data_IF_116531915323
#
_entry.id   IF_116531915323
#
_cell.length_a   1.000
_cell.length_b   1.000
_cell.length_c   1.000
_cell.angle_alpha   90.00
_cell.angle_beta   90.00
_cell.angle_gamma   90.00
#
_symmetry.space_group_name_H-M   'P 1'
#
loop_
_entity.id
_entity.type
_entity.pdbx_description
1 polymer ?
#
# COMPACT_ATOMS: atom_id res chain seq x y z
N UNK A 1 7.84 7.63 -11.75
CA UNK A 1 9.09 6.76 -11.99
C UNK A 1 8.89 6.21 -13.27
N UNK A 2 9.48 5.52 -13.88
CA UNK A 2 10.06 5.03 -14.94
C UNK A 2 11.59 4.54 -15.76
N UNK A 3 11.41 3.69 -16.64
CA UNK A 3 12.96 3.07 -17.02
C UNK A 3 12.69 3.51 -18.38
N UNK A 4 14.12 3.68 -18.79
CA UNK A 4 13.76 3.95 -20.40
C UNK A 4 15.12 2.87 -21.20
N UNK A 5 14.35 1.71 -21.74
CA UNK A 5 15.28 0.71 -22.51
C UNK A 5 16.58 1.36 -23.40
N UNK A 6 17.68 0.63 -23.68
CA UNK A 6 18.38 1.25 -24.66
C UNK A 6 17.80 1.80 -26.02
N UNK A 7 16.61 1.34 -26.51
CA UNK A 7 16.43 1.22 -27.72
C UNK A 7 15.29 2.49 -27.76
N UNK A 8 14.79 2.99 -26.84
CA UNK A 8 14.46 4.62 -25.63
C UNK A 8 12.39 4.07 -25.61
N UNK A 9 12.57 2.75 -25.61
CA UNK A 9 11.20 2.44 -24.73
C UNK A 9 11.10 2.87 -23.24
N UNK A 10 9.81 3.33 -22.95
CA UNK A 10 9.72 3.37 -21.68
C UNK A 10 8.74 2.17 -21.35
N UNK A 11 9.24 2.15 -20.52
CA UNK A 11 8.45 0.60 -19.19
C UNK A 11 8.60 1.03 -17.91
N UNK A 12 7.86 -0.05 -17.09
CA UNK A 12 7.76 0.49 -15.19
C UNK A 12 7.27 1.69 -14.85
N UNK A 13 6.08 2.21 -16.08
CA UNK A 13 5.51 3.64 -15.56
C UNK A 13 5.06 3.61 -14.61
N UNK A 14 4.98 3.91 -13.24
CA UNK A 14 4.23 4.28 -12.08
C UNK A 14 2.83 4.87 -12.62
N UNK A 15 3.15 5.78 -13.47
CA UNK A 15 1.65 6.57 -14.09
C UNK A 15 0.44 5.47 -14.79
N UNK A 16 0.68 4.35 -15.19
CA UNK A 16 0.18 3.33 -15.92
C UNK A 16 -0.02 1.99 -15.23
N UNK A 17 0.96 1.80 -14.47
CA UNK A 17 0.44 1.05 -13.12
C UNK A 17 1.49 1.15 -11.96
N UNK A 18 0.76 1.80 -10.73
CA UNK A 18 1.77 1.77 -9.53
C UNK A 18 2.62 0.92 -8.68
N UNK A 19 1.99 -0.59 -9.16
CA UNK A 19 2.67 -1.52 -8.74
C UNK A 19 4.19 -1.68 -9.62
N UNK A 20 4.35 -0.92 -10.51
CA UNK A 20 5.81 -0.94 -10.73
C UNK A 20 6.89 -0.55 -10.11
N UNK A 21 6.71 0.42 -8.95
CA UNK A 21 7.04 0.61 -8.35
C UNK A 21 7.09 0.02 -7.08
N UNK A 22 8.42 -0.34 -6.18
CA UNK A 22 9.03 -0.49 -5.07
C UNK A 22 8.33 0.69 -3.88
N UNK A 23 7.50 0.02 -2.93
CA UNK A 23 6.78 1.09 -2.38
C UNK A 23 7.92 1.60 -1.49
N UNK A 24 8.28 2.90 -1.05
CA UNK A 24 9.25 3.36 0.01
C UNK A 24 10.51 3.15 -1.11
N UNK A 25 10.53 3.80 -2.23
CA UNK A 25 11.77 3.46 -2.96
C UNK A 25 12.39 4.88 -2.94
N UNK A 26 13.41 5.43 -2.56
CA UNK A 26 13.94 6.23 -2.53
C UNK A 26 14.38 7.10 -3.83
N UNK A 27 15.02 7.96 -4.00
CA UNK A 27 15.05 8.54 -4.89
C UNK A 27 15.85 8.42 -5.61
N UNK A 28 16.11 8.06 -7.15
CA UNK A 28 17.18 8.10 -8.12
C UNK A 28 17.20 8.27 -9.60
N UNK A 29 17.91 8.89 -10.15
CA UNK A 29 17.58 9.40 -11.96
C UNK A 29 19.29 8.86 -11.99
N UNK A 30 19.77 8.01 -12.70
CA UNK A 30 21.01 7.96 -13.41
C UNK A 30 21.06 7.08 -14.71
N UNK A 31 21.97 6.60 -15.31
CA UNK A 31 21.85 5.37 -16.29
C UNK A 31 22.23 4.34 -15.59
N UNK A 32 22.37 3.05 -15.53
CA UNK A 32 22.56 1.66 -14.91
C UNK A 32 22.78 0.92 -16.77
N UNK A 33 23.93 -0.26 -16.24
CA UNK A 33 23.79 -0.87 -17.04
C UNK A 33 22.79 -2.50 -16.23
N UNK A 34 22.24 -2.95 -17.96
CA UNK A 34 21.48 -3.95 -17.44
C UNK A 34 21.94 -5.09 -15.74
N UNK A 35 22.66 -5.36 -15.76
CA UNK A 35 23.42 -6.39 -14.89
C UNK A 35 23.27 -5.83 -13.24
N UNK A 36 23.62 -4.18 -13.33
CA UNK A 36 23.12 -3.55 -12.15
C UNK A 36 21.60 -3.44 -11.97
N UNK A 37 20.65 -3.07 -13.22
CA UNK A 37 19.52 -2.61 -13.21
C UNK A 37 18.76 -4.23 -12.77
N UNK A 38 19.08 -5.20 -12.65
CA UNK A 38 18.76 -6.49 -12.79
C UNK A 38 18.85 -6.61 -11.32
N UNK A 39 19.08 -6.43 -10.39
CA UNK A 39 19.52 -6.29 -8.81
C UNK A 39 18.81 -5.30 -8.26
N UNK A 40 17.33 -4.56 -8.97
CA UNK A 40 16.98 -3.67 -8.67
C UNK A 40 15.17 -3.99 -9.44
N UNK A 41 15.04 -4.89 -9.67
CA UNK A 41 14.03 -5.71 -10.03
C UNK A 41 13.46 -6.74 -9.80
N UNK A 42 12.45 -6.93 -9.37
CA UNK A 42 11.77 -7.49 -8.89
C UNK A 42 10.43 -8.53 -9.70
N UNK A 43 10.37 -9.91 -9.25
CA UNK A 43 9.22 -10.97 -10.39
C UNK A 43 8.97 -12.05 -9.46
N UNK A 44 7.62 -12.57 -10.26
CA UNK A 44 6.97 -13.64 -9.71
C UNK A 44 7.44 -14.96 -10.60
N UNK A 45 8.65 -15.62 -10.77
CA UNK A 45 8.76 -16.43 -11.64
C UNK A 45 7.79 -17.35 -11.65
N UNK A 46 6.68 -17.83 -10.56
CA UNK A 46 5.59 -19.14 -10.49
C UNK A 46 4.73 -18.37 -10.76
N UNK A 47 4.43 -17.13 -11.15
CA UNK A 47 3.51 -16.34 -11.67
C UNK A 47 4.07 -15.21 -12.93
N UNK A 48 4.34 -15.59 -14.04
CA UNK A 48 5.42 -15.22 -14.89
C UNK A 48 4.54 -13.93 -15.58
N UNK A 49 2.86 -13.42 -15.63
CA UNK A 49 2.69 -12.35 -16.05
C UNK A 49 1.99 -11.59 -14.47
N UNK A 50 2.22 -11.85 -13.31
CA UNK A 50 2.26 -11.06 -12.25
C UNK A 50 3.24 -9.89 -12.14
N UNK A 51 2.62 -8.54 -11.58
CA UNK A 51 3.49 -7.93 -11.31
C UNK A 51 3.57 -8.22 -9.59
N UNK A 52 4.71 -8.26 -9.07
CA UNK A 52 4.81 -8.25 -7.52
C UNK A 52 4.68 -6.76 -6.77
N UNK A 53 3.67 -7.07 -5.51
CA UNK A 53 3.46 -6.16 -4.51
C UNK A 53 4.86 -5.59 -3.77
N UNK A 54 5.97 -5.33 -3.49
CA UNK A 54 7.15 -5.49 -3.02
C UNK A 54 7.18 -3.63 -2.34
N UNK A 55 7.39 -4.03 -1.14
CA UNK A 55 7.97 -2.51 -0.36
C UNK A 55 9.41 -2.89 0.48
N UNK A 56 9.67 -1.19 0.77
CA UNK A 56 11.19 -1.61 1.00
C UNK A 56 11.08 -0.64 2.50
N UNK A 57 10.38 -1.04 3.65
CA UNK A 57 9.98 -0.71 5.02
C UNK A 57 11.19 -0.15 5.56
N UNK A 58 12.20 -1.70 5.82
CA UNK A 58 13.53 -1.13 6.65
C UNK A 58 14.13 -0.87 5.93
N UNK A 59 14.60 -1.02 4.96
CA UNK A 59 15.79 -0.58 3.95
C UNK A 59 15.44 0.50 3.26
N UNK A 60 16.60 1.72 3.53
CA UNK A 60 16.90 2.80 2.24
C UNK A 60 17.11 2.02 0.92
N UNK A 61 16.32 1.68 0.05
CA UNK A 61 16.27 1.27 -1.41
C UNK A 61 15.51 1.01 -2.40
N UNK A 62 15.88 1.51 -3.92
CA UNK A 62 15.31 1.80 -4.85
C UNK A 62 14.79 -0.31 -5.45
N UNK A 63 13.95 0.34 -6.06
CA UNK A 63 13.79 -1.18 -7.15
C UNK A 63 12.30 -1.11 -8.17
N UNK A 64 12.24 -1.79 -9.10
CA UNK A 64 10.91 -1.39 -10.10
C UNK A 64 10.17 -2.93 -9.75
N UNK A 65 9.12 -3.51 -10.21
CA UNK A 65 8.52 -4.49 -10.42
C UNK A 65 7.78 -4.63 -11.50
N UNK A 66 7.86 -6.08 -12.20
CA UNK A 66 7.56 -6.50 -13.37
C UNK A 66 7.46 -7.60 -13.66
N UNK A 67 6.89 -7.88 -14.71
CA UNK A 67 6.35 -9.72 -14.87
C UNK A 67 7.30 -9.97 -14.91
N UNK A 68 7.55 -11.63 -14.69
CA UNK A 68 8.31 -12.51 -15.26
C UNK A 68 8.89 -12.20 -16.91
N UNK A 69 7.95 -12.22 -17.99
CA UNK A 69 7.79 -11.75 -19.01
C UNK A 69 9.07 -10.86 -19.81
N UNK A 70 8.15 -9.69 -19.06
CA UNK A 70 8.87 -8.47 -19.58
C UNK A 70 10.35 -8.58 -18.83
N UNK A 71 10.78 -8.71 -17.55
CA UNK A 71 12.30 -8.94 -17.30
C UNK A 71 12.94 -9.82 -18.59
N UNK A 72 12.07 -11.37 -19.08
CA UNK A 72 13.14 -11.92 -19.85
C UNK A 72 13.02 -11.26 -21.46
N UNK A 73 12.22 -10.40 -21.47
CA UNK A 73 12.04 -9.75 -22.68
C UNK A 73 13.32 -8.35 -23.08
N UNK A 74 14.15 -8.18 -21.87
CA UNK A 74 14.76 -7.20 -21.76
C UNK A 74 16.41 -7.35 -22.22
N UNK A 75 16.62 -6.48 -22.86
CA UNK A 75 18.00 -6.63 -23.68
C UNK A 75 19.39 -5.67 -22.87
N UNK A 76 20.24 -6.68 -22.78
CA UNK A 76 22.06 -6.30 -22.58
C UNK A 76 21.94 -4.52 -22.86
N UNK A 77 22.67 -3.86 -22.03
CA UNK A 77 22.90 -2.36 -22.31
C UNK A 77 22.52 -1.37 -21.19
N UNK A 78 22.33 0.10 -21.59
CA UNK A 78 22.55 0.84 -20.35
C UNK A 78 20.78 1.23 -20.24
N UNK A 79 20.29 1.53 -18.97
CA UNK A 79 19.10 2.19 -18.75
C UNK A 79 18.74 3.29 -18.13
N UNK A 80 18.26 4.23 -19.06
CA UNK A 80 18.24 5.35 -18.29
C UNK A 80 16.72 5.08 -16.78
N UNK A 81 16.97 4.83 -15.75
CA UNK A 81 16.16 4.91 -14.81
C UNK A 81 15.77 6.12 -13.87
N UNK A 82 14.35 6.63 -13.64
CA UNK A 82 13.54 7.58 -12.58
C UNK A 82 13.11 7.42 -12.02
N UNK A 83 13.17 7.69 -10.57
CA UNK A 83 12.36 7.96 -9.33
C UNK A 83 12.47 9.22 -8.85
N UNK A 84 11.17 10.01 -8.57
CA UNK A 84 10.89 11.32 -8.63
C UNK A 84 10.11 10.68 -7.27
N UNK A 85 10.86 10.66 -5.86
CA UNK A 85 10.11 10.43 -4.74
C UNK A 85 10.80 11.17 -3.69
N UNK A 86 9.94 11.60 -2.58
CA UNK A 86 10.42 12.50 -1.56
C UNK A 86 10.02 11.38 -0.10
N UNK A 87 10.73 10.96 0.97
CA UNK A 87 10.71 10.80 2.02
C UNK A 87 10.67 11.27 2.97
N UNK A 88 9.69 11.92 3.88
CA UNK A 88 9.66 13.01 5.06
C UNK A 88 9.16 12.41 5.93
N UNK A 89 9.16 12.80 7.66
CA UNK A 89 8.07 12.43 8.37
C UNK A 89 6.74 12.51 8.40
N UNK A 90 6.04 11.44 8.11
CA UNK A 90 4.82 11.77 8.13
C UNK A 90 3.86 11.26 9.80
N UNK A 91 2.56 11.40 9.58
CA UNK A 91 1.40 11.21 11.52
C UNK A 91 0.72 10.05 10.55
N UNK A 92 0.65 9.15 12.15
CA UNK A 92 -0.33 7.99 12.03
C UNK A 92 -1.80 8.42 11.84
N UNK A 93 -2.25 8.63 10.49
CA UNK A 93 -3.86 9.19 10.78
C UNK A 93 -4.47 7.63 10.72
N UNK A 94 -5.61 8.10 11.33
CA UNK A 94 -7.12 7.34 11.42
C UNK A 94 -8.33 8.28 11.34
N UNK A 95 -9.68 6.91 10.88
CA UNK A 95 -10.81 7.52 10.94
C UNK A 95 -11.33 7.05 12.25
N UNK A 96 -12.51 7.73 12.83
CA UNK A 96 -13.33 7.13 14.21
C UNK A 96 -14.76 7.51 14.08
N UNK A 97 -15.42 6.25 14.34
CA UNK A 97 -17.35 6.78 14.07
C UNK A 97 -17.64 6.11 15.46
N UNK A 98 -18.25 7.55 16.44
CA UNK A 98 -18.92 6.28 17.64
C UNK A 98 -20.50 6.75 17.39
N UNK A 99 -20.67 5.75 17.48
CA UNK A 99 -22.62 5.47 17.25
C UNK A 99 -23.08 5.21 18.92
N UNK A 100 -23.75 5.99 19.40
CA UNK A 100 -24.03 6.02 20.67
C UNK A 100 -25.88 5.17 21.33
N UNK A 101 -25.26 4.33 21.46
CA UNK A 101 -26.55 3.38 21.60
C UNK A 101 -27.22 3.54 23.18
N UNK A 102 -27.74 3.10 23.85
CA UNK A 102 -28.30 3.19 25.36
C UNK A 102 -27.38 3.02 26.88
N UNK A 103 -26.47 1.76 26.13
CA UNK A 103 -25.48 1.16 27.54
C UNK A 103 -24.10 1.81 26.92
N UNK A 104 -23.37 1.69 28.16
CA UNK A 104 -21.93 2.27 27.94
C UNK A 104 -21.30 1.13 27.38
N UNK A 105 -21.98 0.19 27.21
CA UNK A 105 -20.62 -1.27 26.55
C UNK A 105 -20.76 -0.90 24.87
N UNK A 106 -19.40 -1.14 24.83
CA UNK A 106 -19.10 -0.74 23.49
C UNK A 106 -19.08 -1.94 22.33
N UNK A 107 -19.66 -2.13 21.30
CA UNK A 107 -19.21 -3.15 20.19
C UNK A 107 -17.88 -2.36 19.12
N UNK A 108 -16.87 -2.83 19.41
CA UNK A 108 -15.62 -2.42 18.56
C UNK A 108 -15.63 -3.02 17.73
N UNK A 109 -15.59 -2.30 16.11
CA UNK A 109 -15.31 -2.75 14.75
C UNK A 109 -14.16 -2.18 14.49
N UNK A 110 -13.08 -2.57 13.78
CA UNK A 110 -11.86 -2.08 13.38
C UNK A 110 -11.65 -3.15 12.11
N UNK A 111 -11.62 -1.94 11.22
CA UNK A 111 -11.14 -2.85 9.69
C UNK A 111 -9.68 -1.95 9.15
N UNK A 112 -8.24 -2.14 8.63
CA UNK A 112 -7.49 -1.25 8.31
C UNK A 112 -7.39 -0.63 6.68
N UNK A 113 -6.66 0.55 6.70
CA UNK A 113 -6.29 1.49 5.60
C UNK A 113 -4.89 1.63 5.51
N UNK A 114 -3.98 0.80 4.58
CA UNK A 114 -2.64 0.86 4.36
C UNK A 114 -1.79 0.47 3.39
N UNK A 115 -2.39 -0.27 2.78
CA UNK A 115 -1.68 -0.77 1.47
C UNK A 115 -1.86 0.24 -0.03
N UNK A 116 -1.18 0.75 -0.57
CA UNK A 116 -2.17 1.47 -1.89
C UNK A 116 -2.05 0.07 -2.80
N UNK A 117 -3.21 0.24 -3.67
CA UNK A 117 -2.85 -1.08 -4.60
C UNK A 117 -3.20 -2.49 -4.33
N UNK A 118 -3.73 -2.74 -2.79
CA UNK A 118 -3.91 -3.68 -2.32
C UNK A 118 -5.47 -4.15 -2.75
N UNK A 119 -6.45 -4.44 -3.95
CA UNK A 119 -7.57 -4.43 -3.93
C UNK A 119 -8.21 -5.05 -2.91
N UNK A 120 -7.82 -6.50 -2.96
CA UNK A 120 -9.03 -6.92 -2.10
C UNK A 120 -9.34 -6.69 -0.50
N UNK A 121 -7.61 -6.68 -0.24
CA UNK A 121 -6.82 -6.90 1.33
C UNK A 121 -7.22 -5.61 1.46
N UNK A 122 -7.59 -4.34 1.11
CA UNK A 122 -7.77 -3.33 1.57
C UNK A 122 -9.33 -2.37 1.25
N UNK A 123 -10.15 -3.06 0.27
CA UNK A 123 -11.14 -2.64 0.08
C UNK A 123 -12.07 -3.70 0.70
N UNK A 124 -11.86 -4.58 0.72
CA UNK A 124 -13.20 -5.49 1.57
C UNK A 124 -14.32 -5.36 3.01
N UNK A 125 -12.66 -5.51 3.96
CA UNK A 125 -13.08 -4.46 5.32
C UNK A 125 -13.42 -3.47 5.33
N UNK A 126 -13.05 -2.28 4.67
CA UNK A 126 -14.06 -0.93 5.13
C UNK A 126 -14.91 -0.92 4.34
N UNK A 127 -15.08 -1.47 2.99
CA UNK A 127 -16.29 -1.18 2.46
C UNK A 127 -17.45 -2.08 3.29
N UNK A 128 -17.14 -2.74 3.80
CA UNK A 128 -18.55 -4.22 4.91
C UNK A 128 -18.28 -3.21 5.69
N UNK A 129 -17.42 -2.70 6.25
CA UNK A 129 -17.54 -1.81 7.65
C UNK A 129 -18.63 -0.11 7.53
N UNK A 130 -17.84 0.29 6.68
CA UNK A 130 -19.04 1.42 6.06
C UNK A 130 -20.53 0.89 5.42
N UNK A 131 -20.84 -0.03 5.33
CA UNK A 131 -22.08 -0.29 5.17
C UNK A 131 -22.94 -1.23 6.17
N UNK A 132 -22.01 -1.71 7.32
CA UNK A 132 -22.82 -2.39 8.56
C UNK A 132 -22.45 -0.43 9.59
N UNK A 133 -21.75 0.36 9.46
CA UNK A 133 -21.86 1.48 9.92
C UNK A 133 -23.23 2.46 9.74
N UNK A 134 -23.65 2.36 8.14
CA UNK A 134 -24.67 2.96 7.42
C UNK A 134 -25.77 2.18 7.78
N UNK A 135 -25.88 0.99 8.26
CA UNK A 135 -27.37 0.26 9.00
C UNK A 135 -27.41 0.29 10.34
N UNK A 136 -25.68 0.39 11.69
CA UNK A 136 -26.68 0.69 12.84
C UNK A 136 -27.04 1.98 12.67
N UNK A 137 -26.56 2.89 11.87
CA UNK A 137 -27.18 4.24 11.80
C UNK A 137 -28.73 4.67 11.84
N UNK A 138 -29.19 3.23 11.13
CA UNK A 138 -30.47 3.49 10.77
C UNK A 138 -31.24 3.00 12.15
N UNK A 139 -30.59 1.95 12.89
CA UNK A 139 -31.62 1.50 13.85
C UNK A 139 -31.66 2.50 14.94
N UNK A 140 -33.20 2.56 15.44
CA UNK A 140 -33.41 3.48 16.27
C UNK A 140 -33.23 3.07 17.73
N UNK A 141 -32.35 3.78 18.61
CA UNK A 141 -32.08 3.82 20.36
C UNK A 141 -31.30 1.78 19.97
N UNK A 142 -29.85 1.90 19.43
CA UNK A 142 -29.36 0.29 19.74
C UNK A 142 -29.24 0.48 21.19
N UNK A 143 -28.77 -1.13 21.86
CA UNK A 143 -28.77 -1.24 23.08
C UNK A 143 -27.15 -1.41 23.06
N UNK A 144 -26.66 -1.66 22.38
CA UNK A 144 -25.03 -1.24 22.72
C UNK A 144 -24.64 0.03 22.03
N UNK A 145 -23.57 0.51 21.83
CA UNK A 145 -22.85 1.93 21.11
C UNK A 145 -21.52 0.91 20.51
N UNK A 146 -21.59 1.76 19.52
CA UNK A 146 -20.58 0.97 18.30
C UNK A 146 -19.61 2.46 18.26
N UNK A 147 -18.02 1.55 18.39
CA UNK A 147 -16.99 2.67 17.77
C UNK A 147 -16.62 1.78 16.57
N UNK A 148 -16.67 2.53 15.78
CA UNK A 148 -15.72 2.04 14.20
C UNK A 148 -14.70 2.73 13.94
N UNK A 149 -13.58 1.93 13.71
CA UNK A 149 -12.37 2.60 13.42
C UNK A 149 -11.87 2.19 11.92
N UNK A 150 -11.07 2.68 11.31
CA UNK A 150 -10.78 2.62 10.08
C UNK A 150 -8.88 3.44 10.47
N UNK A 151 -7.82 2.73 10.21
CA UNK A 151 -6.44 2.38 10.88
C UNK A 151 -5.81 1.52 10.50
N UNK A 152 -4.53 1.95 10.12
CA UNK A 152 -3.47 1.26 9.75
C UNK A 152 -2.47 0.15 10.20
N UNK A 153 -2.55 -1.45 9.81
CA UNK A 153 -2.23 -2.28 9.79
C UNK A 153 -1.17 -2.67 11.23
N UNK A 154 -1.18 -3.14 12.25
CA UNK A 154 -0.28 -3.73 13.19
C UNK A 154 0.30 -1.92 14.27
N UNK A 155 0.73 -1.60 13.63
CA UNK A 155 1.31 -0.58 13.82
C UNK A 155 0.35 0.84 14.84
N UNK A 156 -0.96 0.71 13.63
CA UNK A 156 -2.17 1.76 14.28
C UNK A 156 -3.14 0.80 14.98
N UNK A 157 -2.83 -0.60 14.65
CA UNK A 157 -3.87 -0.52 15.74
C UNK A 157 -3.27 -0.57 17.60
N UNK A 158 -1.72 -0.96 17.76
CA UNK A 158 -1.43 -0.66 18.70
C UNK A 158 -0.87 0.51 19.53
N UNK A 159 -0.97 1.64 18.26
CA UNK A 159 -1.03 2.79 18.68
C UNK A 159 -2.13 3.37 19.39
N UNK A 160 -3.68 3.51 18.55
CA UNK A 160 -4.69 3.43 19.43
C UNK A 160 -4.67 2.52 20.72
N UNK A 161 -4.82 1.36 20.88
CA UNK A 161 -4.99 0.81 21.86
C UNK A 161 -3.88 1.38 22.89
N UNK A 162 -2.89 1.59 23.03
CA UNK A 162 -1.92 2.09 23.71
C UNK A 162 -2.47 3.42 24.03
N UNK A 163 -3.06 4.33 23.04
CA UNK A 163 -3.53 6.02 23.61
C UNK A 163 -4.98 5.50 24.01
N UNK A 164 -5.36 4.45 24.24
CA UNK A 164 -7.05 4.74 24.27
C UNK A 164 -7.24 3.52 26.02
N UNK A 165 -5.97 2.87 25.95
CA UNK A 165 -6.23 1.66 27.32
C UNK A 165 -7.22 1.95 28.38
N UNK A 166 -7.14 3.08 28.77
CA UNK A 166 -7.73 3.68 30.35
C UNK A 166 -9.21 4.32 29.74
N UNK A 167 -9.83 3.67 28.71
CA UNK A 167 -11.03 4.55 28.58
C UNK A 167 -11.96 3.31 27.98
#
# INVERSE_FOLDING_TARGET
>A
AYIITPKGKKICDFSQNNLHLVGYSIPFKGEVSFDELKKHLYTLPDQPNAIPYVTSYYEKRWGFCLSQEQLDSLEIGTYKVVIESALFDGELNYGELLIKGKSDKEIFLSTYICHPSMANNELSGPTVVTFISKWIQEIRDPNFSYRIIFIPETIGSITYLSSNYKK
#
